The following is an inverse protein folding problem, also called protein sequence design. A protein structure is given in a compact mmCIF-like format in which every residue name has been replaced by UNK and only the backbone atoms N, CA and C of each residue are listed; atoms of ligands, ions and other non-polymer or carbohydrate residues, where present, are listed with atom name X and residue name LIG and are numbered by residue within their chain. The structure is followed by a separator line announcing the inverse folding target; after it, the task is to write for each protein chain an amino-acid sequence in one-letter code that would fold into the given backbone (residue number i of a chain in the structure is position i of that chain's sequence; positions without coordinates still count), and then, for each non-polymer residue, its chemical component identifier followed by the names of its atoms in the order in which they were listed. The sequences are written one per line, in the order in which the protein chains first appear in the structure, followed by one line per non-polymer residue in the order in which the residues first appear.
data_IF_083162337917
#
_entry.id   IF_083162337917
#
_cell.length_a   1.000
_cell.length_b   1.000
_cell.length_c   1.000
_cell.angle_alpha   90.00
_cell.angle_beta   90.00
_cell.angle_gamma   90.00
#
_symmetry.space_group_name_H-M   'P 1'
#
loop_
_entity.id
_entity.type
_entity.pdbx_description
1 polymer ?
#
# COMPACT_ATOMS: atom_id res chain seq x y z
N UNK A 1 -1.51 31.68 -21.57
CA UNK A 1 -1.79 30.14 -21.55
C UNK A 1 -1.13 29.61 -19.87
N UNK A 2 -1.02 30.61 -19.34
CA UNK A 2 -0.85 29.99 -17.60
C UNK A 2 -2.29 29.58 -17.39
N UNK A 3 -3.61 30.80 -17.47
CA UNK A 3 -4.95 30.33 -17.18
C UNK A 3 -5.54 29.12 -17.46
N UNK A 4 -5.57 28.84 -18.86
CA UNK A 4 -5.79 27.17 -19.16
C UNK A 4 -5.54 25.89 -18.22
N UNK A 5 -3.88 26.03 -17.80
CA UNK A 5 -3.23 25.00 -16.91
C UNK A 5 -4.07 25.43 -15.48
N UNK A 6 -4.66 25.97 -15.27
CA UNK A 6 -4.91 26.22 -14.19
C UNK A 6 -6.63 25.79 -13.54
N UNK A 7 -7.12 26.46 -15.18
CA UNK A 7 -8.94 25.96 -15.38
C UNK A 7 -9.02 23.76 -15.08
N UNK A 8 -7.49 23.76 -16.25
CA UNK A 8 -7.61 21.95 -16.57
C UNK A 8 -7.45 21.44 -15.06
N UNK A 9 -6.49 22.04 -14.53
CA UNK A 9 -6.32 21.66 -13.12
C UNK A 9 -7.68 21.56 -11.96
N UNK A 10 -8.08 22.88 -12.23
CA UNK A 10 -9.87 22.66 -10.84
C UNK A 10 -10.46 21.84 -11.81
N UNK A 11 -10.66 21.40 -12.91
CA UNK A 11 -11.51 20.36 -13.37
C UNK A 11 -11.25 19.35 -12.99
N UNK A 12 -9.67 18.70 -12.90
CA UNK A 12 -9.06 17.41 -12.57
C UNK A 12 -9.60 17.09 -10.79
N UNK A 13 -9.05 18.73 -10.60
CA UNK A 13 -9.47 18.37 -8.78
C UNK A 13 -10.67 17.94 -8.44
N UNK A 14 -11.93 18.20 -9.58
CA UNK A 14 -13.47 17.90 -9.20
C UNK A 14 -13.65 16.07 -9.71
N UNK A 15 -12.68 15.75 -10.71
CA UNK A 15 -12.95 15.38 -12.14
C UNK A 15 -11.96 13.84 -10.72
N UNK A 16 -12.11 13.01 -10.54
CA UNK A 16 -11.18 11.90 -9.89
C UNK A 16 -10.85 11.80 -8.67
N UNK A 17 -11.58 13.11 -7.63
CA UNK A 17 -11.01 13.68 -6.25
C UNK A 17 -10.54 12.59 -5.61
N UNK A 18 -11.28 11.55 -5.87
CA UNK A 18 -11.00 10.43 -4.59
C UNK A 18 -11.06 8.84 -5.76
N UNK A 19 -10.36 9.07 -6.70
CA UNK A 19 -9.63 7.85 -6.96
C UNK A 19 -8.37 7.32 -6.92
N UNK A 20 -7.64 8.28 -6.20
CA UNK A 20 -6.26 7.83 -5.48
C UNK A 20 -5.51 7.00 -6.33
N UNK A 21 -5.16 7.25 -7.60
CA UNK A 21 -4.30 6.85 -8.31
C UNK A 21 -2.88 6.45 -8.13
N UNK A 22 -2.81 7.28 -6.67
CA UNK A 22 -1.01 6.50 -6.17
C UNK A 22 -1.58 5.83 -5.49
N UNK A 23 -2.24 4.71 -5.36
CA UNK A 23 -2.63 3.37 -4.60
C UNK A 23 -2.43 2.69 -5.48
N UNK A 24 -0.43 2.53 -5.67
CA UNK A 24 -0.06 1.33 -6.27
C UNK A 24 -0.61 -0.15 -6.53
N UNK A 25 -1.01 -1.17 -7.86
CA UNK A 25 -2.16 -2.14 -7.14
C UNK A 25 -1.03 -3.26 -6.78
N UNK A 26 0.58 -2.95 -7.47
CA UNK A 26 1.37 -3.98 -6.88
C UNK A 26 1.38 -3.95 -5.20
N UNK A 27 1.18 -2.79 -4.27
CA UNK A 27 1.60 -2.71 -3.22
C UNK A 27 -0.08 -2.94 -2.72
N UNK A 28 -0.52 -2.52 -3.27
CA UNK A 28 -2.27 -2.66 -2.37
C UNK A 28 -2.84 -3.81 -2.50
N UNK A 29 -2.03 -4.55 -1.95
CA UNK A 29 -2.58 -6.16 -0.95
C UNK A 29 -2.08 -6.65 0.04
N UNK A 30 -3.57 -6.62 0.96
CA UNK A 30 -2.94 -7.15 2.18
C UNK A 30 -1.82 -7.51 2.74
N UNK A 31 -1.39 -8.98 1.96
CA UNK A 31 -0.38 -9.57 2.33
C UNK A 31 0.85 -8.77 1.97
N UNK A 32 1.06 -7.97 0.81
CA UNK A 32 2.42 -7.17 -0.22
C UNK A 32 2.10 -6.14 1.24
N UNK A 33 1.50 -5.58 2.28
CA UNK A 33 1.17 -4.31 2.74
C UNK A 33 1.92 -4.93 3.86
N UNK A 34 1.52 -5.84 4.20
CA UNK A 34 2.39 -6.42 5.31
C UNK A 34 3.77 -7.14 5.28
N UNK A 35 3.99 -7.63 4.65
CA UNK A 35 5.49 -7.72 3.73
C UNK A 35 6.31 -6.46 3.89
N UNK A 36 5.96 -4.88 3.20
CA UNK A 36 6.57 -4.19 2.50
C UNK A 36 6.27 -3.32 4.27
N UNK A 37 5.83 -3.70 5.09
CA UNK A 37 5.73 -2.42 6.38
C UNK A 37 7.28 -3.01 6.84
N UNK A 38 7.07 -4.87 7.19
CA UNK A 38 7.69 -5.63 8.00
C UNK A 38 9.30 -5.51 7.36
N UNK A 39 9.68 -4.98 5.81
CA UNK A 39 11.23 -4.82 5.69
C UNK A 39 11.23 -3.45 5.82
N UNK A 40 10.26 -2.00 5.64
CA UNK A 40 10.34 -1.02 5.84
C UNK A 40 11.20 -0.83 7.66
N UNK A 41 10.73 -1.47 8.84
CA UNK A 41 11.20 -1.74 10.23
C UNK A 41 12.13 -1.84 10.12
N UNK A 42 12.72 -3.12 9.27
CA UNK A 42 14.43 -4.04 9.14
C UNK A 42 15.23 -3.29 8.26
N UNK A 43 15.93 -2.40 7.63
CA UNK A 43 16.44 -2.43 6.79
C UNK A 43 18.14 -3.68 6.47
N UNK A 44 18.32 -3.65 6.98
CA UNK A 44 18.93 -5.07 7.33
C UNK A 44 18.51 -6.18 6.29
N UNK A 45 17.23 -6.05 6.19
CA UNK A 45 16.33 -7.51 5.99
C UNK A 45 16.12 -8.44 7.07
N UNK A 46 14.90 -9.33 6.67
CA UNK A 46 14.41 -10.43 7.24
C UNK A 46 14.72 -11.85 6.37
N UNK A 47 14.54 -12.68 7.37
CA UNK A 47 15.08 -13.84 6.96
C UNK A 47 13.71 -14.19 6.58
N UNK A 48 13.34 -15.24 5.72
CA UNK A 48 12.28 -15.54 5.18
C UNK A 48 11.57 -16.51 6.16
N UNK A 49 11.90 -17.20 7.15
CA UNK A 49 10.75 -17.62 8.41
C UNK A 49 10.79 -16.77 9.20
N UNK A 50 11.11 -15.96 9.54
CA UNK A 50 10.73 -14.49 10.51
C UNK A 50 10.00 -13.60 9.48
N UNK A 51 9.85 -13.44 8.23
CA UNK A 51 8.95 -12.46 7.36
C UNK A 51 7.79 -13.72 7.45
N UNK A 52 7.46 -14.87 7.30
CA UNK A 52 6.85 -15.79 7.70
C UNK A 52 5.66 -15.40 8.27
N UNK A 53 6.36 -15.19 9.90
CA UNK A 53 5.72 -15.51 10.77
C UNK A 53 5.53 -13.89 11.48
N UNK A 54 5.95 -13.23 11.01
CA UNK A 54 5.06 -11.51 10.64
C UNK A 54 4.01 -11.12 10.50
N UNK A 55 4.00 -11.75 8.92
CA UNK A 55 3.06 -11.62 8.05
C UNK A 55 1.74 -12.76 8.27
N UNK A 56 1.82 -13.48 8.63
CA UNK A 56 1.24 -15.12 9.16
C UNK A 56 0.77 -15.81 8.19
N UNK A 57 1.73 -15.69 7.28
CA UNK A 57 1.80 -16.31 5.61
C UNK A 57 2.22 -17.63 5.65
N UNK A 58 2.01 -18.49 4.64
CA UNK A 58 2.59 -20.04 4.74
C UNK A 58 3.65 -19.40 3.68
N UNK A 59 4.66 -20.81 3.37
CA UNK A 59 5.46 -20.80 2.53
C UNK A 59 5.11 -20.22 1.08
N UNK A 60 4.34 -20.75 0.60
CA UNK A 60 3.73 -20.20 -0.61
C UNK A 60 3.12 -19.73 -1.25
N UNK A 61 2.56 -18.74 -0.16
CA UNK A 61 1.77 -17.68 -0.31
C UNK A 61 3.19 -16.71 -0.27
N UNK A 62 3.68 -16.81 0.74
CA UNK A 62 5.05 -16.10 0.68
C UNK A 62 5.80 -15.84 -0.44
N UNK A 63 6.43 -17.03 -0.61
CA UNK A 63 6.88 -17.30 -1.82
C UNK A 63 6.50 -16.70 -3.07
N UNK A 64 5.12 -16.58 -3.16
CA UNK A 64 4.59 -16.18 -4.68
C UNK A 64 4.45 -14.75 -3.92
N UNK A 65 4.07 -14.16 -3.33
CA UNK A 65 4.18 -12.69 -3.61
C UNK A 65 5.69 -11.86 -3.25
N UNK A 66 6.59 -12.32 -2.91
CA UNK A 66 7.88 -12.43 -2.87
C UNK A 66 8.38 -12.42 -4.02
N UNK A 67 7.72 -13.43 -5.08
CA UNK A 67 8.46 -13.16 -6.56
C UNK A 67 7.26 -12.15 -7.76
N UNK A 68 5.90 -11.44 -6.81
CA UNK A 68 6.19 -10.72 -7.50
C UNK A 68 6.65 -9.30 -7.26
N UNK A 69 6.76 -9.04 -6.16
CA UNK A 69 7.30 -8.20 -5.52
C UNK A 69 8.84 -7.83 -5.82
N UNK A 70 9.66 -9.38 -6.41
CA UNK A 70 10.78 -8.67 -7.17
C UNK A 70 10.67 -8.65 -8.57
N UNK A 71 9.37 -9.19 -8.77
CA UNK A 71 9.42 -8.58 -10.36
C UNK A 71 9.14 -7.43 -10.42
N UNK A 72 8.51 -6.57 -10.02
CA UNK A 72 8.17 -5.18 -9.61
C UNK A 72 9.55 -4.30 -9.09
N UNK A 73 10.76 -5.08 -8.98
CA UNK A 73 11.62 -4.40 -8.78
C UNK A 73 11.85 -4.04 -6.96
N UNK A 74 10.59 -4.43 -6.46
CA UNK A 74 10.41 -3.42 -5.13
C UNK A 74 11.28 -4.40 -4.04
N UNK A 75 11.58 -5.50 -4.32
CA UNK A 75 12.27 -6.69 -2.82
C UNK A 75 13.91 -7.11 -3.69
N UNK A 76 14.79 -7.14 -3.22
CA UNK A 76 15.85 -8.30 -3.51
C UNK A 76 15.80 -9.31 -2.48
N UNK A 77 16.30 -10.56 -2.98
CA UNK A 77 15.95 -12.00 -2.38
C UNK A 77 17.58 -12.44 -2.29
N UNK A 78 18.16 -12.80 -1.29
CA UNK A 78 19.19 -13.26 -1.60
C UNK A 78 19.73 -15.02 -0.69
N UNK A 79 20.48 -15.91 -1.67
CA UNK A 79 20.79 -16.58 -0.62
C UNK A 79 21.87 -16.87 0.13
N UNK A 80 22.14 -17.60 1.09
CA UNK A 80 23.20 -17.60 1.52
C UNK A 80 23.52 -18.76 2.78
N UNK A 81 24.05 -18.54 3.30
CA UNK A 81 24.35 -20.07 4.90
C UNK A 81 24.02 -19.03 5.89
N UNK A 82 23.78 -19.80 7.19
CA UNK A 82 23.77 -19.15 8.50
C UNK A 82 24.41 -21.01 9.03
N UNK A 83 25.27 -21.00 10.48
CA UNK A 83 25.90 -21.94 10.75
C UNK A 83 25.25 -23.71 9.79
N UNK A 84 26.26 -23.31 8.43
CA UNK A 84 25.86 -24.31 8.06
C UNK A 84 24.64 -24.83 7.25
N UNK A 85 23.15 -23.75 7.72
CA UNK A 85 22.21 -24.04 6.75
C UNK A 85 21.74 -22.99 5.58
N UNK A 86 21.61 -23.27 4.72
CA UNK A 86 20.79 -22.25 4.06
C UNK A 86 19.80 -21.39 4.39
N UNK A 87 19.87 -20.50 4.29
CA UNK A 87 19.15 -18.98 4.48
C UNK A 87 18.47 -18.30 3.51
N UNK A 88 17.95 -17.74 3.74
CA UNK A 88 16.74 -16.37 2.36
C UNK A 88 16.96 -15.45 3.02
N UNK A 89 17.74 -14.04 2.74
CA UNK A 89 17.41 -12.98 3.23
C UNK A 89 16.41 -12.22 2.29
N UNK A 90 15.49 -11.30 2.79
CA UNK A 90 15.15 -10.52 1.90
C UNK A 90 15.07 -8.91 2.17
N UNK A 91 15.17 -8.12 1.58
CA UNK A 91 14.88 -6.73 1.98
C UNK A 91 14.46 -6.06 0.83
N UNK A 92 14.14 -4.64 1.30
CA UNK A 92 14.04 -3.94 0.01
C UNK A 92 15.01 -3.41 -0.92
N UNK A 93 14.70 -3.32 -2.01
CA UNK A 93 15.52 -2.33 -2.82
C UNK A 93 15.40 -0.40 -2.77
N UNK A 94 16.45 -0.12 -2.66
CA UNK A 94 16.29 2.17 -2.59
C UNK A 94 14.77 2.39 -3.65
N UNK A 95 14.49 1.74 -4.58
CA UNK A 95 13.84 1.51 -5.46
C UNK A 95 12.31 1.27 -4.75
N UNK A 96 11.82 0.24 -4.01
CA UNK A 96 10.43 -0.42 -3.47
C UNK A 96 10.77 0.20 -2.24
N UNK A 97 11.50 0.41 -1.37
CA UNK A 97 11.07 2.03 -0.47
C UNK A 97 10.57 3.19 -1.01
N UNK A 98 11.12 3.82 -2.10
CA UNK A 98 10.28 5.02 -2.27
C UNK A 98 9.22 4.75 -2.75
N UNK A 99 8.91 3.73 -3.43
CA UNK A 99 7.24 3.38 -4.12
C UNK A 99 6.92 3.00 -3.02
N UNK A 100 7.02 2.27 -1.91
CA UNK A 100 6.37 2.17 -0.60
C UNK A 100 6.36 3.18 -0.05
N UNK A 101 6.83 4.30 0.27
CA UNK A 101 6.80 5.80 0.99
C UNK A 101 5.39 6.27 0.19
N UNK A 102 5.57 6.56 -1.00
CA UNK A 102 4.70 7.43 -2.07
C UNK A 102 3.39 6.47 -1.87
N UNK A 103 3.07 5.19 -2.19
CA UNK A 103 1.97 4.26 -1.26
C UNK A 103 1.46 5.18 -0.03
N UNK A 104 2.25 5.31 1.20
CA UNK A 104 1.83 5.53 2.53
C UNK A 104 1.37 6.56 2.24
N UNK A 105 2.14 7.81 1.72
CA UNK A 105 1.62 8.92 1.52
C UNK A 105 -0.09 9.26 0.91
N UNK A 106 -0.19 8.48 -0.30
CA UNK A 106 -1.44 8.61 -0.86
C UNK A 106 -2.25 7.47 0.32
N UNK A 107 -1.95 6.62 0.80
CA UNK A 107 -2.75 5.79 1.63
C UNK A 107 -3.18 7.25 2.85
N UNK A 108 -2.19 8.06 3.06
CA UNK A 108 -2.47 8.71 4.60
C UNK A 108 -3.18 10.30 4.08
N UNK A 109 -3.34 9.92 2.43
CA UNK A 109 -4.05 11.02 1.74
C UNK A 109 -5.98 10.61 2.41
N UNK A 110 -5.93 9.60 1.94
CA UNK A 110 -7.44 8.75 1.84
C UNK A 110 -7.66 8.68 3.48
N UNK A 111 -7.03 8.38 4.33
CA UNK A 111 -7.23 8.59 5.84
C UNK A 111 -7.84 10.57 6.24
N UNK A 112 -7.01 11.20 5.67
CA UNK A 112 -7.08 12.23 5.65
C UNK A 112 -8.65 12.87 5.24
N UNK A 113 -8.94 12.21 4.26
CA UNK A 113 -10.31 12.64 3.06
C UNK A 113 -11.55 12.32 4.27
N UNK A 114 -11.23 10.90 4.08
CA UNK A 114 -12.43 10.40 4.85
C UNK A 114 -12.65 10.41 6.62
N UNK A 115 -11.42 10.39 7.63
CA UNK A 115 -11.42 9.94 8.71
C UNK A 115 -12.65 11.46 9.42
N UNK A 116 -12.24 12.61 8.72
CA UNK A 116 -13.12 13.47 9.94
C UNK A 116 -14.76 13.69 9.48
N UNK A 117 -14.45 13.12 7.96
CA UNK A 117 -16.13 13.16 7.57
C UNK A 117 -16.83 12.22 8.06
N UNK A 118 -15.94 10.87 8.49
CA UNK A 118 -16.59 9.72 9.28
C UNK A 118 -17.23 10.12 10.73
N UNK A 119 -15.71 10.66 11.42
CA UNK A 119 -16.07 11.13 12.90
C UNK A 119 -17.34 12.24 13.20
N UNK A 120 -17.75 12.78 12.18
CA UNK A 120 -18.95 13.28 12.22
C UNK A 120 -20.30 13.13 11.52
N UNK A 121 -20.03 12.13 10.73
CA UNK A 121 -21.06 11.19 10.72
C UNK A 121 -21.57 10.45 11.74
N UNK A 122 -21.19 9.65 13.01
CA UNK A 122 -21.17 8.77 13.27
C UNK A 122 -22.57 9.45 14.45
N UNK A 123 -22.77 10.75 14.05
CA UNK A 123 -24.17 10.85 15.28
C UNK A 123 -24.96 11.45 14.73
N UNK A 124 -25.27 11.45 13.07
CA UNK A 124 -26.41 11.78 12.64
C UNK A 124 -26.89 11.30 11.41
N UNK A 125 -27.69 10.31 10.67
CA UNK A 125 -27.81 9.97 9.95
C UNK A 125 -28.91 10.60 9.60
N UNK A 126 -29.59 11.65 8.37
CA UNK A 126 -30.41 12.56 7.95
C UNK A 126 -31.18 11.42 7.31
N UNK A 127 -32.81 11.91 7.83
CA UNK A 127 -33.57 11.17 6.64
C UNK A 127 -33.53 11.74 5.15
N UNK A 128 -33.97 10.59 4.57
CA UNK A 128 -33.70 11.02 3.08
C UNK A 128 -34.91 11.86 2.60
N UNK A 129 -34.35 12.75 1.72
CA UNK A 129 -35.45 13.67 1.11
C UNK A 129 -36.92 13.01 0.35
N UNK A 130 -37.83 13.57 0.55
CA UNK A 130 -38.75 12.62 0.08
C UNK A 130 -38.99 12.53 -1.46
N UNK A 131 -39.38 11.09 -2.22
CA UNK A 131 -38.97 10.38 -3.82
C UNK A 131 -37.98 9.47 -3.37
N UNK A 132 -37.52 9.03 -2.61
CA UNK A 132 -36.16 8.16 -2.56
C UNK A 132 -37.05 6.73 -2.02
N UNK A 133 -36.20 5.92 -2.67
CA UNK A 133 -37.04 4.64 -2.13
C UNK A 133 -36.23 3.53 -2.49
N UNK A 134 -36.04 1.96 -1.31
CA UNK A 134 -34.46 0.90 -1.70
C UNK A 134 -34.60 0.83 -2.85
N UNK A 135 -33.92 0.58 -3.50
CA UNK A 135 -33.70 -0.15 -4.79
C UNK A 135 -33.60 -1.64 -4.66
#
# INVERSE_FOLDING_TARGET
MAGRKRESHTSNDAAGRFAYDGLDRALHEKARLGVLTSLVAHQDGLRFGELRGLCALTDGNLSRHLEVLRAEGLVEIWKGHERRRPQTLVRLTPDGRRRFLAYLEELERVVRDALPKAAGAFGRVRPLPPGWEPA
#
